data_IF_611214426995
#
_entry.id   IF_611214426995
#
_cell.length_a   1.000
_cell.length_b   1.000
_cell.length_c   1.000
_cell.angle_alpha   90.00
_cell.angle_beta   90.00
_cell.angle_gamma   90.00
#
_symmetry.space_group_name_H-M   'P 1'
#
loop_
_entity.id
_entity.type
_entity.pdbx_description
1 polymer ?
#
# COMPACT_ATOMS: atom_id res chain seq x y z
N UNK A 1 16.88 19.75 9.02
CA UNK A 1 16.33 18.33 9.48
C UNK A 1 15.26 17.41 9.21
N UNK A 2 15.34 16.02 8.60
CA UNK A 2 14.45 15.62 7.69
C UNK A 2 13.83 14.90 8.55
N UNK A 3 12.41 15.21 8.92
CA UNK A 3 11.77 14.63 10.06
C UNK A 3 10.67 13.74 9.39
N UNK A 4 11.31 12.37 8.99
CA UNK A 4 10.62 11.06 8.96
C UNK A 4 9.86 10.52 9.68
N UNK A 5 9.91 10.93 10.84
CA UNK A 5 9.30 10.40 12.35
C UNK A 5 8.11 10.54 12.36
N UNK A 6 7.27 10.44 11.46
CA UNK A 6 5.75 11.01 11.35
C UNK A 6 5.11 9.98 10.06
N UNK A 7 6.01 9.16 9.11
CA UNK A 7 5.22 8.63 8.11
C UNK A 7 5.17 6.90 8.29
N UNK A 8 3.69 6.68 8.24
CA UNK A 8 3.39 5.32 8.31
C UNK A 8 3.62 4.72 6.88
N UNK A 9 4.24 3.65 6.96
CA UNK A 9 4.51 3.19 5.62
C UNK A 9 3.98 1.50 5.70
N UNK A 10 3.18 1.54 4.40
CA UNK A 10 2.73 -0.19 3.94
C UNK A 10 3.95 -1.02 3.68
N UNK A 11 4.38 -0.28 2.84
CA UNK A 11 5.47 -0.85 2.25
C UNK A 11 6.53 0.21 1.93
N UNK A 12 7.54 -0.90 2.35
CA UNK A 12 9.18 -0.01 2.05
C UNK A 12 10.14 -1.36 1.67
N UNK A 13 10.62 -1.18 0.48
CA UNK A 13 11.52 -2.07 -0.05
C UNK A 13 12.46 -0.99 -0.44
N UNK A 14 13.84 -1.38 0.05
CA UNK A 14 15.52 -0.54 -0.13
C UNK A 14 16.30 -1.45 -0.06
N UNK A 15 17.11 -1.15 -1.10
CA UNK A 15 18.47 -2.37 -1.01
C UNK A 15 19.02 -1.43 0.19
N UNK A 16 20.28 -2.43 0.68
CA UNK A 16 20.76 -2.39 1.62
C UNK A 16 21.86 -1.58 1.74
N UNK A 17 21.84 -0.49 2.98
CA UNK A 17 22.97 0.40 2.35
C UNK A 17 24.48 0.51 1.77
N UNK A 18 24.64 1.61 1.19
CA UNK A 18 25.80 0.81 -0.01
C UNK A 18 26.23 0.19 -1.09
N UNK A 19 24.77 -0.21 -1.54
CA UNK A 19 24.48 -0.72 -3.24
C UNK A 19 23.83 0.30 -3.94
N UNK A 20 22.87 0.13 -4.02
CA UNK A 20 22.21 1.11 -5.68
C UNK A 20 21.45 2.56 -5.39
N UNK A 21 20.64 1.95 -3.52
CA UNK A 21 20.29 2.84 -2.87
C UNK A 21 18.74 2.95 -3.69
N UNK A 22 18.10 2.24 -4.64
CA UNK A 22 17.16 2.01 -4.94
C UNK A 22 16.12 1.75 -4.01
N UNK A 23 14.52 2.50 -4.23
CA UNK A 23 13.74 1.77 -2.52
C UNK A 23 12.77 2.20 -3.67
N UNK A 24 11.38 1.53 -3.12
CA UNK A 24 10.23 1.86 -3.37
C UNK A 24 9.10 1.43 -2.22
N UNK A 25 8.55 2.41 -1.75
CA UNK A 25 7.36 2.55 -0.53
C UNK A 25 6.20 2.71 -0.60
N UNK A 26 5.24 2.68 -0.32
CA UNK A 26 4.09 2.60 0.25
C UNK A 26 3.74 3.82 1.26
N UNK A 27 3.25 4.67 1.09
CA UNK A 27 3.40 6.42 2.71
C UNK A 27 2.08 5.97 2.82
N UNK A 28 1.24 5.90 3.86
CA UNK A 28 -0.24 6.13 4.27
C UNK A 28 -0.14 7.69 5.08
N UNK A 29 -0.88 8.17 3.97
CA UNK A 29 -0.78 10.15 4.26
C UNK A 29 -1.92 10.42 5.38
N UNK A 30 -3.14 9.48 5.03
CA UNK A 30 -4.34 9.59 6.37
C UNK A 30 -4.97 9.06 5.81
N UNK A 31 -6.26 8.98 6.50
CA UNK A 31 -7.74 8.22 6.59
C UNK A 31 -8.90 9.17 5.46
N UNK A 32 -9.83 9.00 4.95
CA UNK A 32 -10.47 9.31 3.95
C UNK A 32 -12.58 9.01 4.85
N UNK A 33 -12.99 10.16 5.04
CA UNK A 33 -14.26 10.07 5.61
C UNK A 33 -14.01 8.56 6.73
N UNK A 34 -13.26 8.71 7.93
CA UNK A 34 -13.82 7.53 8.35
C UNK A 34 -15.27 7.62 9.71
N UNK A 35 -15.84 6.47 9.58
CA UNK A 35 -17.06 6.23 10.07
C UNK A 35 -18.51 6.39 9.24
N UNK A 36 -18.44 6.69 7.86
CA UNK A 36 -19.23 6.55 7.04
C UNK A 36 -19.12 5.37 6.55
N UNK A 37 -20.71 4.73 6.17
CA UNK A 37 -20.68 3.43 5.63
C UNK A 37 -19.13 3.11 4.46
N UNK A 38 -18.96 1.75 4.59
CA UNK A 38 -17.98 0.97 4.59
C UNK A 38 -17.56 1.10 3.24
N UNK A 39 -17.91 1.53 2.38
CA UNK A 39 -17.20 2.43 0.97
C UNK A 39 -16.52 3.43 0.70
N UNK A 40 -16.96 4.44 2.26
CA UNK A 40 -16.31 5.58 1.94
C UNK A 40 -15.19 5.56 2.85
N UNK A 41 -14.54 4.72 3.88
CA UNK A 41 -13.53 4.73 4.31
C UNK A 41 -12.51 4.06 3.23
N UNK A 42 -11.39 4.92 3.98
CA UNK A 42 -10.22 4.42 2.68
C UNK A 42 -8.67 5.13 3.32
N UNK A 43 -7.65 4.70 3.11
CA UNK A 43 -6.45 4.72 2.98
C UNK A 43 -6.25 5.88 2.23
N UNK A 44 -5.76 6.93 1.97
CA UNK A 44 -4.85 7.84 1.22
C UNK A 44 -3.58 7.88 1.22
N UNK A 45 -2.62 7.06 0.00
CA UNK A 45 -1.96 6.69 0.00
C UNK A 45 -0.94 7.25 -1.18
N UNK A 46 0.51 7.24 -0.73
CA UNK A 46 1.68 7.39 -2.07
C UNK A 46 1.96 5.80 -2.08
N UNK A 47 2.60 6.05 -3.76
CA UNK A 47 3.49 5.26 -4.20
C UNK A 47 4.66 6.03 -4.26
N UNK A 48 5.77 5.76 -3.69
CA UNK A 48 6.79 6.48 -4.06
C UNK A 48 8.08 5.87 -4.56
N UNK A 49 8.87 6.02 -5.68
CA UNK A 49 10.11 5.30 -6.32
C UNK A 49 10.80 6.21 -6.16
N UNK A 50 12.21 5.67 -6.15
CA UNK A 50 13.70 6.19 -6.04
C UNK A 50 14.47 5.14 -6.61
N UNK A 51 15.22 6.13 -7.85
CA UNK A 51 16.75 5.11 -8.09
C UNK A 51 17.35 6.29 -9.23
N UNK A 52 18.70 5.88 -9.25
CA UNK A 52 19.69 7.40 -9.58
C UNK A 52 18.82 8.08 -10.34
N UNK A 53 18.17 7.78 -11.38
CA UNK A 53 17.66 8.75 -12.60
C UNK A 53 16.39 8.59 -12.81
N UNK A 54 15.53 8.25 -11.40
CA UNK A 54 14.37 8.30 -11.57
C UNK A 54 13.35 7.96 -10.37
N UNK A 55 12.62 9.16 -10.28
CA UNK A 55 12.07 9.79 -9.13
C UNK A 55 10.41 9.84 -9.95
N UNK A 56 9.77 8.85 -8.54
CA UNK A 56 8.29 8.81 -9.37
C UNK A 56 7.19 9.11 -7.80
N UNK A 57 6.07 9.33 -8.25
CA UNK A 57 5.09 9.27 -7.14
C UNK A 57 3.78 9.57 -7.48
N UNK A 58 3.37 8.34 -6.72
CA UNK A 58 2.04 7.79 -7.53
C UNK A 58 0.75 8.47 -6.45
N UNK A 59 -0.77 8.68 -6.26
CA UNK A 59 -1.45 8.81 -5.73
C UNK A 59 -2.24 7.59 -5.29
N UNK A 60 -2.38 6.89 -4.42
CA UNK A 60 -3.10 5.41 -4.12
C UNK A 60 -4.07 5.41 -3.01
N UNK A 61 -5.00 5.27 -3.77
CA UNK A 61 -6.47 4.93 -2.56
C UNK A 61 -6.42 3.12 -2.00
N UNK A 62 -6.23 2.69 -0.82
CA UNK A 62 -6.86 1.86 -0.28
C UNK A 62 -7.85 1.50 0.32
N UNK A 63 -8.45 -0.14 -0.15
CA UNK A 63 -9.96 -0.44 0.49
C UNK A 63 -9.19 -1.64 1.66
N UNK A 64 -9.92 -1.77 2.54
CA UNK A 64 -9.56 -2.55 3.40
C UNK A 64 -9.07 -4.27 2.64
N UNK A 65 -9.90 -4.34 1.62
CA UNK A 65 -9.32 -5.76 1.07
C UNK A 65 -7.86 -5.53 0.49
N UNK A 66 -7.53 -4.63 -0.17
CA UNK A 66 -5.78 -4.40 -0.85
C UNK A 66 -5.64 -4.72 0.47
N UNK A 67 -5.61 -4.64 1.58
CA UNK A 67 -4.17 -5.06 2.93
C UNK A 67 -4.42 -6.60 2.98
N UNK A 68 -5.47 -6.88 2.54
CA UNK A 68 -5.50 -8.46 2.75
C UNK A 68 -4.86 -8.97 2.02
N UNK A 69 -5.13 -8.23 -0.10
CA UNK A 69 -4.46 -9.03 -1.12
C UNK A 69 -2.74 -8.35 -0.88
N UNK A 70 -2.71 -7.59 -0.11
CA UNK A 70 -0.93 -7.72 0.24
C UNK A 70 -0.68 -8.40 1.31
N UNK A 71 -1.75 -9.40 1.78
CA UNK A 71 -0.61 -10.01 2.88
C UNK A 71 -0.75 -11.21 2.38
N UNK A 72 -1.63 -11.30 1.22
CA UNK A 72 -1.58 -13.00 0.13
C UNK A 72 -0.20 -12.70 -0.80
N UNK A 73 -0.22 -11.79 -1.18
CA UNK A 73 1.03 -11.68 -2.28
C UNK A 73 2.36 -11.61 -1.47
N UNK A 74 2.09 -11.67 -0.30
CA UNK A 74 3.45 -11.43 0.76
C UNK A 74 3.81 -12.91 0.84
N UNK A 75 2.67 -14.13 1.23
CA UNK A 75 2.79 -15.54 1.17
C UNK A 75 3.34 -15.73 0.22
N UNK A 76 2.72 -15.37 -1.15
CA UNK A 76 3.81 -15.60 -2.93
C UNK A 76 5.12 -15.52 -2.80
N UNK A 77 4.99 -14.40 -2.06
CA UNK A 77 6.78 -13.38 -2.34
C UNK A 77 7.60 -14.67 -1.33
N UNK A 78 7.50 -14.87 -0.37
CA UNK A 78 7.42 -15.58 0.60
C UNK A 78 8.29 -17.28 -0.05
N UNK A 79 6.84 -17.72 -1.05
CA UNK A 79 7.62 -18.62 -1.46
C UNK A 79 8.21 -18.51 -3.28
N UNK A 80 9.36 -17.57 -2.70
CA UNK A 80 10.01 -17.32 -4.16
C UNK A 80 8.95 -16.91 -5.83
N UNK A 81 7.83 -16.57 -5.65
CA UNK A 81 6.96 -16.76 -6.57
C UNK A 81 6.68 -15.09 -6.75
N UNK A 82 6.05 -15.10 -8.33
CA UNK A 82 6.14 -13.75 -9.07
C UNK A 82 4.35 -13.18 -7.99
N UNK A 83 4.46 -12.16 -7.42
CA UNK A 83 2.88 -11.52 -6.95
C UNK A 83 2.84 -10.18 -7.34
N UNK A 84 1.06 -9.79 -8.07
CA UNK A 84 0.08 -8.60 -8.41
C UNK A 84 0.02 -8.12 -6.77
N UNK A 85 -0.29 -6.94 -7.18
CA UNK A 85 -0.89 -6.17 -5.92
C UNK A 85 -1.90 -5.23 -6.64
N UNK A 86 -2.95 -4.50 -6.16
CA UNK A 86 -3.53 -3.74 -6.87
C UNK A 86 -4.44 -3.69 -8.11
N UNK A 87 -4.44 -4.91 -8.70
CA UNK A 87 -4.90 -5.51 -9.52
C UNK A 87 -6.47 -4.83 -10.10
N UNK A 88 -7.09 -4.49 -9.35
CA UNK A 88 -8.34 -3.90 -9.90
C UNK A 88 -8.61 -2.58 -10.82
N UNK A 89 -7.80 -2.05 -10.99
CA UNK A 89 -7.72 -1.09 -11.95
C UNK A 89 -7.73 0.22 -11.31
N UNK A 90 -8.40 0.43 -10.21
CA UNK A 90 -9.20 1.75 -9.09
C UNK A 90 -7.48 2.51 -9.34
N UNK A 91 -6.79 2.04 -9.18
CA UNK A 91 -5.49 2.96 -8.25
C UNK A 91 -3.92 2.61 -9.10
N UNK A 92 -3.13 2.84 -9.24
CA UNK A 92 -1.79 2.45 -9.61
C UNK A 92 -1.32 0.86 -9.79
N UNK A 93 -1.27 -0.18 -10.20
CA UNK A 93 -0.98 -1.29 -9.55
C UNK A 93 0.63 -1.61 -9.62
N UNK A 94 0.81 -2.64 -8.53
CA UNK A 94 2.22 -3.36 -8.34
C UNK A 94 2.60 -4.67 -8.40
N UNK A 95 4.03 -4.75 -9.22
CA UNK A 95 4.06 -6.35 -10.05
C UNK A 95 5.51 -6.76 -8.79
N UNK A 96 5.61 -7.50 -8.11
CA UNK A 96 6.83 -8.09 -7.79
C UNK A 96 7.56 -9.08 -8.32
N UNK A 97 8.90 -9.49 -8.41
CA UNK A 97 9.16 -10.53 -8.96
C UNK A 97 10.52 -10.42 -8.99
N UNK A 98 10.47 -11.89 -7.56
CA UNK A 98 11.96 -12.40 -7.45
C UNK A 98 12.53 -13.07 -8.18
N UNK A 99 14.45 -12.43 -8.20
CA UNK A 99 14.94 -12.49 -9.07
C UNK A 99 15.85 -14.31 -8.88
N UNK A 100 16.65 -14.83 -9.34
CA UNK A 100 17.34 -15.85 -9.44
C UNK A 100 18.40 -15.67 -8.79
N UNK A 101 19.22 -14.32 -8.86
CA UNK A 101 20.42 -13.86 -7.99
C UNK A 101 20.16 -13.34 -6.49
N UNK A 102 18.45 -13.34 -6.34
CA UNK A 102 18.41 -13.05 -4.58
C UNK A 102 17.84 -11.71 -4.93
N UNK A 103 17.76 -10.95 -5.73
CA UNK A 103 16.75 -9.70 -6.15
C UNK A 103 15.75 -9.81 -6.17
N UNK A 104 15.25 -8.26 -6.20
CA UNK A 104 13.29 -8.37 -6.36
C UNK A 104 13.20 -7.06 -7.29
N UNK A 105 12.85 -7.20 -8.15
CA UNK A 105 12.05 -6.15 -9.55
C UNK A 105 10.74 -5.91 -9.18
N UNK A 106 10.65 -5.15 -8.95
CA UNK A 106 9.48 -4.06 -8.60
C UNK A 106 8.63 -2.86 -10.10
N UNK A 107 7.77 -3.31 -10.18
CA UNK A 107 6.93 -2.58 -11.37
C UNK A 107 5.70 -1.51 -10.55
N UNK A 108 5.45 -0.66 -10.96
CA UNK A 108 4.58 0.33 -10.64
C UNK A 108 3.90 0.79 -12.10
N UNK A 109 2.74 0.13 -12.29
CA UNK A 109 1.62 0.92 -13.36
C UNK A 109 1.06 1.87 -12.74
N UNK A 110 0.65 3.17 -13.59
CA UNK A 110 -0.46 3.92 -13.16
C UNK A 110 -1.54 3.92 -14.82
N UNK A 111 -1.82 2.91 -14.67
CA UNK A 111 -3.01 2.64 -15.83
C UNK A 111 -4.11 3.40 -15.76
N UNK A 112 -4.24 4.21 -13.89
CA UNK A 112 -5.50 5.23 -14.24
C UNK A 112 -5.33 6.29 -14.74
N UNK A 113 -4.47 6.91 -14.71
CA UNK A 113 -3.85 8.51 -15.02
C UNK A 113 -2.88 8.56 -15.80
N UNK A 114 -1.85 7.91 -15.67
CA UNK A 114 -0.87 8.43 -17.03
C UNK A 114 -0.74 7.38 -17.89
N UNK A 115 -1.24 6.11 -17.55
CA UNK A 115 -0.26 5.20 -18.45
C UNK A 115 0.98 4.09 -18.14
N UNK A 116 1.63 5.20 -17.73
CA UNK A 116 3.38 4.87 -16.86
C UNK A 116 3.61 4.00 -16.35
N UNK A 117 4.95 2.89 -16.78
CA UNK A 117 5.30 2.25 -16.33
C UNK A 117 6.50 2.16 -16.03
N UNK A 118 6.88 2.19 -14.33
CA UNK A 118 7.81 2.22 -14.11
C UNK A 118 8.59 1.17 -13.61
N UNK A 119 10.01 0.56 -13.85
CA UNK A 119 10.41 -0.67 -13.43
C UNK A 119 11.55 -0.22 -12.72
N UNK A 120 11.97 -0.86 -10.89
CA UNK A 120 13.22 -1.06 -10.95
C UNK A 120 13.98 -1.84 -10.22
N UNK A 121 15.01 -2.56 -10.52
CA UNK A 121 15.34 -3.50 -9.39
C UNK A 121 15.76 -2.82 -8.23
N UNK A 122 15.93 -4.00 -7.30
CA UNK A 122 16.34 -3.68 -5.74
C UNK A 122 17.27 -5.21 -5.45
N UNK A 123 18.77 -4.69 -6.12
CA UNK A 123 19.66 -5.80 -6.38
C UNK A 123 19.89 -6.73 -5.18
N UNK A 124 19.43 -5.90 -3.76
CA UNK A 124 20.13 -6.74 -2.76
C UNK A 124 19.33 -6.36 -1.31
N UNK A 125 17.78 -6.34 -1.48
CA UNK A 125 17.19 -6.21 -0.64
C UNK A 125 17.71 -7.04 0.65
N UNK A 126 17.55 -6.80 1.89
CA UNK A 126 17.17 -7.50 3.23
C UNK A 126 16.65 -9.08 3.11
N UNK A 127 18.19 -10.00 3.69
CA UNK A 127 17.31 -11.52 3.80
C UNK A 127 15.91 -11.28 4.41
N UNK A 128 15.53 -10.31 5.10
CA UNK A 128 14.49 -10.58 6.00
C UNK A 128 13.05 -9.34 5.72
N UNK A 129 13.42 -8.62 4.41
CA UNK A 129 12.88 -7.99 3.91
C UNK A 129 11.10 -8.19 3.55
N UNK A 130 10.74 -9.40 3.62
CA UNK A 130 8.94 -10.36 4.07
C UNK A 130 8.71 -9.92 5.26
N UNK A 131 9.21 -10.17 6.26
CA UNK A 131 9.10 -10.05 7.88
C UNK A 131 8.72 -8.49 7.76
N UNK A 132 10.08 -7.81 7.59
CA UNK A 132 9.94 -6.37 7.65
C UNK A 132 8.41 -5.74 7.02
N UNK A 133 7.99 -6.16 5.58
CA UNK A 133 6.64 -5.98 5.37
C UNK A 133 5.43 -6.26 6.10
N UNK A 134 5.47 -7.79 6.71
CA UNK A 134 4.49 -8.11 7.65
C UNK A 134 4.29 -7.08 8.80
N UNK A 135 5.53 -7.01 9.22
CA UNK A 135 5.66 -6.07 10.96
C UNK A 135 4.83 -4.38 9.71
N UNK A 136 5.04 -4.61 8.66
CA UNK A 136 4.69 -2.85 8.07
C UNK A 136 3.47 -2.49 7.83
N UNK A 137 2.67 -3.88 7.82
CA UNK A 137 1.27 -4.21 7.40
C UNK A 137 0.18 -4.69 8.65
N UNK A 138 1.19 -5.37 9.64
CA UNK A 138 0.31 -4.61 11.13
C UNK A 138 0.33 -3.59 11.59
N UNK A 139 1.22 -2.97 11.37
CA UNK A 139 1.34 -1.33 11.97
C UNK A 139 -0.08 -0.44 11.29
N UNK A 140 0.22 -0.86 9.75
CA UNK A 140 -0.77 -0.40 9.15
C UNK A 140 -2.21 -0.51 9.53
N UNK A 141 -2.50 -1.86 9.66
CA UNK A 141 -3.93 -2.24 10.28
C UNK A 141 -4.41 -1.67 11.60
N UNK A 142 -3.29 -1.75 12.24
CA UNK A 142 -3.43 -0.61 13.76
C UNK A 142 -4.10 1.04 13.32
N UNK A 143 -3.85 1.21 12.52
CA UNK A 143 -4.06 2.72 12.18
C UNK A 143 -5.55 2.41 11.45
N UNK A 144 -5.47 1.38 10.40
CA UNK A 144 -6.76 1.35 9.99
C UNK A 144 -7.77 -0.13 10.16
N UNK A 145 -8.09 0.22 11.22
CA UNK A 145 -9.00 -0.89 12.08
C UNK A 145 -10.29 -1.16 11.29
N UNK A 146 -9.98 -2.38 11.26
CA UNK A 146 -11.18 -3.13 10.37
C UNK A 146 -12.80 -3.45 10.74
N UNK A 147 -12.62 -2.94 12.44
CA UNK A 147 -14.07 -2.92 13.10
C UNK A 147 -13.90 -1.26 13.65
N UNK A 148 -15.51 -0.65 12.60
CA UNK A 148 -16.14 0.60 13.39
C UNK A 148 -16.20 0.27 15.01
N UNK A 149 -15.07 1.20 15.43
CA UNK A 149 -15.85 1.26 17.19
C UNK A 149 -16.77 2.50 16.94
N UNK A 150 -17.90 1.43 17.47
CA UNK A 150 -19.12 2.01 17.20
C UNK A 150 -19.27 3.64 17.44
N UNK A 151 -19.11 4.45 16.46
CA UNK A 151 -19.64 5.63 16.79
C UNK A 151 -20.80 5.85 16.66
N UNK A 152 -21.80 5.52 18.19
CA UNK A 152 -23.03 5.38 18.23
C UNK A 152 -24.22 5.12 17.91
N UNK A 153 -25.10 4.44 18.38
CA UNK A 153 -26.48 3.68 17.65
C UNK A 153 -27.26 5.14 17.33
N UNK A 154 -27.31 5.89 16.58
CA UNK A 154 -27.82 7.14 17.03
C UNK A 154 -28.81 7.98 14.78
N UNK A 155 -28.28 6.99 13.85
CA UNK A 155 -28.66 7.72 12.23
C UNK A 155 -28.83 6.68 11.69
N UNK A 156 -30.30 6.32 11.01
CA UNK A 156 -31.23 6.79 10.59
C UNK A 156 -32.36 6.73 10.97
N UNK A 157 -33.18 7.77 11.80
CA UNK A 157 -34.64 7.45 11.40
C UNK A 157 -35.54 8.39 10.62
N UNK A 158 -36.27 7.40 9.69
CA UNK A 158 -36.96 7.96 8.75
C UNK A 158 -38.12 8.36 9.10
N UNK A 159 -38.30 10.47 8.77
CA UNK A 159 -39.69 10.70 9.66
C UNK A 159 -40.86 9.66 8.54
N UNK A 160 -41.09 8.89 9.11
CA UNK A 160 -42.81 8.35 8.76
C UNK A 160 -44.05 9.59 8.52
N UNK A 161 -43.67 9.75 6.85
CA UNK A 161 -45.07 10.96 7.04
C UNK A 161 -46.46 10.13 7.56
N UNK A 162 -46.53 10.14 8.53
CA UNK A 162 -48.07 10.78 8.94
C UNK A 162 -48.91 11.73 9.40
N UNK A 163 -50.10 12.00 8.60
CA UNK A 163 -51.16 11.88 7.54
C UNK A 163 -52.14 12.81 7.71
N UNK A 164 -52.61 12.92 6.32
CA UNK A 164 -54.02 13.39 6.15
C UNK A 164 -54.88 12.57 5.38
#
# INVERSE_FOLDING_TARGET
MDSTDGVIHLIHLADRPGTSGHSVSVRILGRYQPGILTGHDFLDCEIVIKAESVNGKFSVTLLPEDLEDWEDALATLESGRFAMWLISGRTPSMKFKPDESGGLWVSVHDGPSSGVTVTIPLFGPPQQWVTEQRDLLAQARGVYPREVVETSPGAYEWRRARNV
#
